data_IF_554524764548
#
_entry.id   IF_554524764548
#
_cell.length_a   1.000
_cell.length_b   1.000
_cell.length_c   1.000
_cell.angle_alpha   90.00
_cell.angle_beta   90.00
_cell.angle_gamma   90.00
#
_symmetry.space_group_name_H-M   'P 1'
#
loop_
_entity.id
_entity.type
_entity.pdbx_description
1 polymer ?
#
# COMPACT_ATOMS: atom_id res chain seq x y z
N UNK A 1 3.73 -10.84 -10.38
CA UNK A 1 2.34 -10.23 -10.81
C UNK A 1 2.48 -8.64 -10.31
N UNK A 2 2.41 -8.08 -11.24
CA UNK A 2 2.45 -6.32 -10.99
C UNK A 2 1.47 -5.82 -10.62
N UNK A 3 0.95 -5.30 -9.88
CA UNK A 3 -0.66 -4.69 -9.30
C UNK A 3 -0.17 -3.08 -9.92
N UNK A 4 -0.81 -2.76 -11.27
CA UNK A 4 -0.65 -1.28 -11.82
C UNK A 4 -1.58 -0.14 -11.07
N UNK A 5 -2.76 -0.54 -10.77
CA UNK A 5 -3.67 -0.22 -9.67
C UNK A 5 -2.93 -0.17 -8.38
N UNK A 6 -1.69 -0.30 -7.78
CA UNK A 6 -1.43 -0.14 -6.27
C UNK A 6 -0.46 1.42 -6.26
N UNK A 7 -1.21 2.26 -5.35
CA UNK A 7 0.07 3.49 -4.42
C UNK A 7 1.09 2.55 -4.35
N UNK A 8 2.01 3.94 -4.92
CA UNK A 8 3.23 3.85 -4.14
C UNK A 8 3.61 3.89 -2.65
N UNK A 9 4.87 3.96 -2.25
CA UNK A 9 5.02 3.48 -0.67
C UNK A 9 4.90 5.23 -0.18
N UNK A 10 4.53 5.53 0.65
CA UNK A 10 3.80 6.87 1.33
C UNK A 10 5.32 7.38 2.18
N UNK A 11 6.10 6.67 1.97
CA UNK A 11 7.67 7.07 3.24
C UNK A 11 8.80 6.86 1.85
N UNK A 12 8.83 6.11 1.07
CA UNK A 12 10.19 6.38 0.14
C UNK A 12 9.96 6.57 -1.48
N UNK A 13 8.43 6.93 -1.67
CA UNK A 13 8.13 7.16 -2.98
C UNK A 13 7.90 5.81 -4.19
N UNK A 14 8.39 4.83 -3.55
CA UNK A 14 8.91 3.22 -4.63
C UNK A 14 7.04 2.85 -4.74
N UNK A 15 7.10 2.98 -6.12
CA UNK A 15 5.99 2.07 -6.42
C UNK A 15 5.85 0.44 -6.51
N UNK A 16 7.08 0.03 -6.37
CA UNK A 16 7.28 -1.43 -5.92
C UNK A 16 7.45 -1.43 -4.74
N UNK A 17 5.73 -2.39 -4.78
CA UNK A 17 5.27 -3.15 -3.54
C UNK A 17 4.40 -4.15 -3.93
N UNK A 18 4.51 -5.64 -3.02
CA UNK A 18 4.22 -6.62 -2.92
C UNK A 18 3.55 -6.93 -1.86
N UNK A 19 2.78 -7.81 -2.44
CA UNK A 19 1.78 -8.64 -1.39
C UNK A 19 2.38 -9.92 -0.86
N UNK A 20 2.54 -10.53 0.42
CA UNK A 20 3.13 -11.66 0.69
C UNK A 20 1.74 -12.07 2.01
N UNK A 21 1.73 -13.58 1.40
CA UNK A 21 1.06 -14.34 2.17
C UNK A 21 1.70 -15.06 3.59
N UNK A 22 1.66 -15.12 4.75
CA UNK A 22 2.18 -15.28 5.68
C UNK A 22 0.98 -15.90 6.55
N UNK A 23 1.04 -17.40 6.96
CA UNK A 23 0.36 -18.32 7.69
C UNK A 23 -1.32 -17.74 7.31
N UNK A 24 -1.72 -17.91 5.93
CA UNK A 24 -2.99 -17.72 5.98
C UNK A 24 -3.70 -16.04 5.54
N UNK A 25 -2.66 -15.61 6.10
CA UNK A 25 -2.82 -14.20 6.04
C UNK A 25 -2.52 -13.40 4.91
N UNK A 26 -2.77 -12.01 4.56
CA UNK A 26 -1.90 -11.54 3.51
C UNK A 26 -1.62 -9.57 3.57
N UNK A 27 -0.64 -9.74 3.28
CA UNK A 27 0.18 -8.13 4.06
C UNK A 27 0.34 -7.65 2.69
N UNK A 28 0.53 -6.39 2.29
CA UNK A 28 1.12 -5.89 1.54
C UNK A 28 2.56 -4.78 1.90
N UNK A 29 3.65 -5.43 1.27
CA UNK A 29 4.85 -4.56 2.00
C UNK A 29 5.54 -3.59 0.83
N UNK A 30 6.27 -2.73 1.16
CA UNK A 30 6.94 -2.06 -0.16
C UNK A 30 8.98 -2.51 0.18
N UNK A 31 9.49 -3.10 -1.40
CA UNK A 31 10.42 -3.49 -1.15
C UNK A 31 11.31 -2.39 -0.86
N UNK A 32 11.21 -0.49 -1.02
CA UNK A 32 11.87 -0.25 -0.91
C UNK A 32 12.08 0.13 0.95
N UNK A 33 11.04 0.85 0.94
CA UNK A 33 11.31 1.17 2.36
C UNK A 33 10.99 0.21 3.78
N UNK A 34 10.59 -1.09 2.91
CA UNK A 34 10.03 -1.97 3.74
C UNK A 34 8.68 -2.14 4.86
N UNK A 35 8.15 -0.19 4.61
CA UNK A 35 6.87 -0.71 5.17
C UNK A 35 5.62 -1.25 4.70
N UNK A 36 5.17 -2.18 5.66
CA UNK A 36 4.03 -3.08 5.63
C UNK A 36 2.51 -2.69 5.97
N UNK A 37 1.29 -2.81 5.09
CA UNK A 37 -0.09 -2.72 5.87
C UNK A 37 -0.34 -3.86 6.83
N UNK A 38 -1.15 -3.50 8.02
CA UNK A 38 -2.50 -4.44 7.94
C UNK A 38 -2.23 -5.71 7.17
N UNK A 39 -2.53 -6.70 8.20
CA UNK A 39 -2.87 -8.28 7.54
C UNK A 39 -4.72 -8.07 6.84
N UNK A 40 -4.60 -8.71 5.93
CA UNK A 40 -5.83 -9.01 5.49
C UNK A 40 -6.08 -10.63 4.76
N UNK A 41 -7.50 -10.63 5.42
CA UNK A 41 -8.19 -12.48 4.29
C UNK A 41 -7.65 -12.63 3.44
N UNK A 42 -7.27 -11.64 2.30
CA UNK A 42 -7.10 -12.09 0.92
C UNK A 42 -5.85 -10.65 0.34
N UNK A 43 -5.16 -10.87 -0.77
CA UNK A 43 -4.11 -10.50 -1.44
C UNK A 43 -5.19 -9.09 -1.96
N UNK A 44 -6.17 -9.22 -2.40
CA UNK A 44 -7.33 -8.02 -2.64
C UNK A 44 -7.48 -6.92 -1.01
N UNK A 45 -7.66 -7.17 -0.29
CA UNK A 45 -7.76 -6.73 0.55
C UNK A 45 -7.02 -6.35 1.70
N UNK A 46 -5.73 -7.12 1.22
CA UNK A 46 -4.25 -6.27 1.23
C UNK A 46 -4.29 -5.38 1.06
N UNK A 47 -4.37 -5.07 -0.80
CA UNK A 47 -4.25 -4.03 -1.32
C UNK A 47 -5.17 -2.83 -1.65
N UNK A 48 -6.64 -3.95 -0.91
CA UNK A 48 -7.35 -2.51 -0.71
C UNK A 48 -7.41 -1.51 0.34
N UNK A 49 -6.65 -1.87 1.65
CA UNK A 49 -5.97 -1.58 2.41
C UNK A 49 -4.98 -0.18 1.92
N UNK A 50 -3.91 -1.00 1.51
CA UNK A 50 -2.90 -0.81 1.17
C UNK A 50 -2.70 0.79 -0.07
N UNK A 51 -4.46 0.78 -0.54
CA UNK A 51 -4.84 1.99 -1.61
C UNK A 51 -5.46 3.03 -1.25
N UNK A 52 -6.53 2.02 0.26
CA UNK A 52 -7.64 2.95 1.06
C UNK A 52 -6.38 3.90 2.22
N UNK A 53 -5.35 3.46 2.35
CA UNK A 53 -4.77 4.53 3.36
C UNK A 53 -4.27 6.09 2.84
N UNK A 54 -5.30 6.88 3.50
CA UNK A 54 -5.72 8.22 3.24
C UNK A 54 -4.35 8.83 2.13
N UNK A 55 -4.34 9.00 1.18
CA UNK A 55 -3.60 9.72 0.41
C UNK A 55 -4.12 11.43 1.18
N UNK A 56 -3.20 11.81 1.86
CA UNK A 56 -2.61 13.40 2.13
C UNK A 56 -3.43 14.00 0.43
N UNK A 57 -4.52 14.21 -0.05
CA UNK A 57 -4.34 14.63 -1.61
C UNK A 57 -3.05 15.92 -1.50
N UNK A 58 -2.22 15.68 -2.40
CA UNK A 58 -1.58 16.95 -2.70
C UNK A 58 -1.86 17.42 -3.77
N UNK A 59 -3.84 17.84 -3.48
CA UNK A 59 -4.53 18.78 -4.15
C UNK A 59 -5.61 19.29 -2.77
N UNK A 60 -5.30 19.63 -1.58
CA UNK A 60 -5.22 21.09 -0.80
C UNK A 60 -4.68 21.79 -1.22
N UNK A 61 -4.72 22.88 -1.71
CA UNK A 61 -6.45 23.02 -1.32
C UNK A 61 -6.22 23.43 -0.13
N UNK A 62 -5.47 24.15 0.57
CA UNK A 62 -5.98 25.05 2.14
C UNK A 62 -4.38 25.57 2.42
N UNK A 63 -4.25 27.06 1.21
CA UNK A 63 -4.23 28.49 2.31
C UNK A 63 -5.44 28.22 3.42
N UNK A 64 -4.83 27.91 4.32
CA UNK A 64 -4.88 28.95 5.60
C UNK A 64 -3.73 29.21 6.52
#
# INVERSE_FOLDING_TARGET
>A
MRYDDVKPCPFCGCPSVTVKAISGYYRAKCNGCESRTGYGGSEKEALERWNKRTTGNNNGGVHV
#
